data_IF_828873833216
#
_entry.id   IF_828873833216
#
_cell.length_a   1.000
_cell.length_b   1.000
_cell.length_c   1.000
_cell.angle_alpha   90.00
_cell.angle_beta   90.00
_cell.angle_gamma   90.00
#
_symmetry.space_group_name_H-M   'P 1'
#
loop_
_entity.id
_entity.type
_entity.pdbx_description
1 polymer ?
#
# COMPACT_ATOMS: atom_id res chain seq x y z
N UNK A 1 -10.14 -11.28 -3.07
CA UNK A 1 -10.13 -9.94 -3.25
C UNK A 1 -10.20 -9.30 -4.52
N UNK A 2 -11.29 -8.50 -5.27
CA UNK A 2 -11.48 -8.22 -6.52
C UNK A 2 -11.06 -7.08 -6.27
N UNK A 3 -9.44 -6.43 -6.67
CA UNK A 3 -9.62 -5.07 -7.03
C UNK A 3 -9.44 -4.99 -8.06
N UNK A 4 -9.87 -3.65 -8.61
CA UNK A 4 -9.80 -3.02 -10.22
C UNK A 4 -8.80 -2.02 -10.20
N UNK A 5 -8.51 -1.35 -11.38
CA UNK A 5 -7.49 -0.64 -11.25
C UNK A 5 -8.40 0.93 -10.74
N UNK A 6 -9.30 1.21 -11.29
CA UNK A 6 -10.35 2.03 -10.94
C UNK A 6 -10.19 2.18 -9.21
N UNK A 7 -9.60 1.37 -8.20
CA UNK A 7 -9.84 1.40 -7.37
C UNK A 7 -8.07 2.27 -6.51
N UNK A 8 -7.58 2.28 -7.41
CA UNK A 8 -6.09 3.11 -7.20
C UNK A 8 -6.25 4.15 -6.71
N UNK A 9 -6.86 4.93 -7.58
CA UNK A 9 -7.58 6.63 -7.16
C UNK A 9 -7.94 6.42 -5.69
N UNK A 10 -8.91 5.35 -5.04
CA UNK A 10 -9.54 5.75 -3.88
C UNK A 10 -8.50 5.28 -2.42
N UNK A 11 -7.30 4.53 -3.11
CA UNK A 11 -5.94 4.70 -1.90
C UNK A 11 -5.43 5.51 -2.37
N UNK A 12 -4.87 6.20 -3.49
CA UNK A 12 -4.16 7.54 -3.66
C UNK A 12 -5.01 8.33 -2.41
N UNK A 13 -6.18 8.65 -2.62
CA UNK A 13 -6.69 9.68 -1.75
C UNK A 13 -6.75 9.30 -0.41
N UNK A 14 -6.58 8.06 0.07
CA UNK A 14 -6.43 7.61 1.54
C UNK A 14 -5.41 7.61 1.54
N UNK A 15 -3.78 7.17 0.92
CA UNK A 15 -2.38 7.37 1.24
C UNK A 15 -2.29 9.48 1.18
N UNK A 16 -2.66 10.33 0.24
CA UNK A 16 -2.56 11.68 0.65
C UNK A 16 -3.40 12.20 2.04
N UNK A 17 -4.13 11.47 2.82
CA UNK A 17 -5.09 11.95 3.66
C UNK A 17 -4.31 11.12 5.18
N UNK A 18 -3.39 9.83 4.91
CA UNK A 18 -2.90 9.39 5.72
C UNK A 18 -1.16 10.51 5.53
N UNK A 19 -0.76 10.80 4.77
CA UNK A 19 0.32 11.94 4.91
C UNK A 19 0.46 13.19 5.85
N UNK A 20 -0.84 13.30 6.09
CA UNK A 20 -0.70 14.64 6.55
C UNK A 20 -1.32 14.24 8.32
N UNK A 21 -0.74 12.75 8.58
CA UNK A 21 -0.57 12.33 10.19
C UNK A 21 0.76 12.17 10.28
N UNK A 22 1.21 11.27 9.07
CA UNK A 22 2.71 10.90 8.77
C UNK A 22 3.19 11.93 8.28
N UNK A 23 3.82 13.18 9.16
CA UNK A 23 4.37 13.97 8.34
C UNK A 23 5.65 13.87 8.60
N UNK A 24 6.10 12.89 9.23
CA UNK A 24 8.26 12.57 8.88
C UNK A 24 8.11 11.45 7.67
N UNK A 25 7.30 11.17 7.27
CA UNK A 25 6.90 10.05 5.89
C UNK A 25 6.54 10.14 4.90
N UNK A 26 6.12 11.91 5.03
CA UNK A 26 5.53 12.28 3.88
C UNK A 26 5.82 12.00 2.25
N UNK A 27 7.36 12.30 2.60
CA UNK A 27 8.31 11.43 1.29
C UNK A 27 7.97 10.37 0.88
N UNK A 28 8.05 9.44 1.45
CA UNK A 28 8.10 7.74 1.30
C UNK A 28 6.54 7.61 0.34
N UNK A 29 5.46 8.33 1.40
CA UNK A 29 4.20 8.40 1.21
C UNK A 29 4.00 8.64 -0.30
N UNK A 30 4.78 9.71 -0.77
CA UNK A 30 4.27 10.64 -2.14
C UNK A 30 4.83 9.32 -2.96
N UNK A 31 6.23 9.14 -2.59
CA UNK A 31 6.73 7.43 -3.93
C UNK A 31 5.91 6.50 -3.70
N UNK A 32 4.79 5.89 -3.18
CA UNK A 32 3.74 5.37 -2.90
C UNK A 32 2.76 5.52 -3.99
N UNK A 33 2.07 6.85 -3.76
CA UNK A 33 1.28 7.38 -4.36
C UNK A 33 1.36 7.55 -5.84
N UNK A 34 2.96 7.90 -6.18
CA UNK A 34 3.18 7.86 -7.41
C UNK A 34 3.26 6.72 -8.07
N UNK A 35 3.74 5.44 -7.81
CA UNK A 35 3.72 4.05 -7.94
C UNK A 35 2.43 3.44 -8.25
N UNK A 36 1.13 4.19 -7.36
CA UNK A 36 0.05 3.74 -7.26
C UNK A 36 -0.84 4.04 -9.03
N UNK A 37 -0.01 5.77 -9.24
CA UNK A 37 -0.49 6.15 -9.77
C UNK A 37 -0.19 6.03 -11.21
N UNK A 38 1.22 5.65 -11.57
CA UNK A 38 1.89 5.15 -12.32
C UNK A 38 0.89 3.49 -13.52
N UNK A 39 0.73 2.74 -11.93
CA UNK A 39 0.10 1.54 -12.39
C UNK A 39 -1.07 1.94 -13.30
N UNK A 40 -1.60 2.75 -13.10
CA UNK A 40 -2.60 2.65 -14.24
C UNK A 40 -2.41 3.06 -16.01
N UNK A 41 -1.17 3.17 -15.83
CA UNK A 41 -1.02 3.25 -17.45
C UNK A 41 0.48 2.58 -17.68
N UNK A 42 0.67 1.51 -17.01
CA UNK A 42 1.65 0.04 -17.40
C UNK A 42 0.77 -0.49 -17.87
N UNK A 43 1.32 -1.48 -18.96
CA UNK A 43 1.00 -2.35 -19.91
C UNK A 43 2.13 -3.36 -20.19
N UNK A 44 3.17 -3.13 -20.00
CA UNK A 44 4.37 -3.95 -20.41
C UNK A 44 5.07 -4.30 -18.75
N UNK A 45 5.10 -5.92 -19.28
CA UNK A 45 5.73 -6.96 -18.17
C UNK A 45 6.38 -6.62 -17.10
N UNK A 46 7.53 -6.47 -17.84
CA UNK A 46 8.83 -5.90 -17.15
C UNK A 46 8.39 -5.07 -16.20
N UNK A 47 7.95 -3.32 -17.01
CA UNK A 47 7.44 -2.32 -16.35
C UNK A 47 6.58 -2.55 -14.66
N UNK A 48 5.69 -3.34 -14.88
CA UNK A 48 4.57 -3.61 -13.79
C UNK A 48 5.61 -4.66 -12.74
N UNK A 49 6.35 -5.46 -12.97
CA UNK A 49 7.34 -6.38 -12.12
C UNK A 49 8.41 -5.05 -11.61
N UNK A 50 8.74 -4.34 -12.37
CA UNK A 50 9.51 -3.19 -11.31
C UNK A 50 9.07 -3.06 -10.28
N UNK A 51 7.36 -2.06 -11.06
CA UNK A 51 7.09 -1.09 -10.13
C UNK A 51 6.53 -2.26 -8.80
N UNK A 52 6.01 -3.66 -9.12
CA UNK A 52 5.52 -4.25 -7.93
C UNK A 52 6.64 -4.61 -7.02
N UNK A 53 7.77 -4.82 -7.37
CA UNK A 53 9.24 -4.48 -6.07
C UNK A 53 9.27 -3.44 -5.75
N UNK A 54 9.19 -1.97 -6.26
CA UNK A 54 9.06 -1.03 -5.75
C UNK A 54 8.23 -1.23 -4.70
N UNK A 55 7.05 -1.49 -4.89
CA UNK A 55 5.94 -1.13 -4.24
C UNK A 55 5.83 -2.51 -2.86
N UNK A 56 6.92 -3.21 -3.28
CA UNK A 56 7.25 -4.32 -1.77
C UNK A 56 8.68 -3.43 -0.81
N UNK A 57 9.42 -3.30 -1.51
CA UNK A 57 10.79 -2.25 -1.15
C UNK A 57 10.31 -1.40 -0.11
N UNK A 58 9.05 -0.31 -0.44
CA UNK A 58 8.26 0.57 0.42
C UNK A 58 8.01 -0.31 1.83
N UNK A 59 7.87 -1.27 1.90
CA UNK A 59 7.36 -2.02 2.79
C UNK A 59 7.80 -2.57 3.85
N UNK A 60 9.25 -3.73 3.00
CA UNK A 60 10.10 -4.43 3.18
C UNK A 60 11.62 -4.34 3.14
N UNK A 61 12.08 -2.93 3.33
CA UNK A 61 12.96 -2.62 3.46
C UNK A 61 14.01 -1.89 4.87
N UNK A 62 15.10 -2.01 4.80
CA UNK A 62 15.50 -1.41 6.00
C UNK A 62 14.90 -0.09 6.83
N UNK A 63 14.13 0.35 5.87
CA UNK A 63 13.16 2.04 5.94
C UNK A 63 12.16 2.17 5.70
N UNK A 64 11.55 1.01 5.43
CA UNK A 64 10.10 0.60 4.87
C UNK A 64 9.10 0.60 6.43
N UNK A 65 7.88 0.87 5.18
CA UNK A 65 6.80 0.86 6.22
C UNK A 65 6.83 0.25 7.58
N UNK A 66 7.10 -1.83 7.25
CA UNK A 66 6.87 -2.25 8.65
C UNK A 66 7.90 -1.91 9.58
N UNK A 67 9.00 -1.53 8.99
CA UNK A 67 9.84 -1.27 10.23
C UNK A 67 9.74 -0.38 11.23
N UNK A 68 9.47 0.48 10.29
CA UNK A 68 8.77 1.94 11.07
C UNK A 68 7.56 2.10 11.95
N UNK A 69 6.78 1.30 11.69
CA UNK A 69 5.81 0.88 12.30
C UNK A 69 6.13 -0.02 13.77
N UNK A 70 7.07 -0.70 13.37
CA UNK A 70 7.45 -1.69 14.76
C UNK A 70 8.37 -1.10 15.88
N UNK A 71 8.94 0.08 15.31
CA UNK A 71 9.46 1.58 16.02
C UNK A 71 8.83 2.54 16.95
N UNK A 72 7.70 2.82 16.10
CA UNK A 72 6.73 3.65 16.40
C UNK A 72 5.92 3.63 17.55
N UNK A 73 5.64 4.11 18.83
CA UNK A 73 4.69 4.22 20.19
C UNK A 73 3.64 5.08 20.51
N UNK A 74 3.36 5.68 19.37
CA UNK A 74 1.74 6.17 19.37
C UNK A 74 0.67 5.41 18.28
N UNK A 75 -0.31 5.17 19.44
CA UNK A 75 -1.11 4.45 18.97
C UNK A 75 -1.95 4.36 17.82
N UNK A 76 -2.15 6.00 17.65
CA UNK A 76 -2.86 6.51 16.28
C UNK A 76 -1.59 6.38 15.03
N UNK A 77 -0.40 6.82 15.22
CA UNK A 77 0.60 6.51 13.95
C UNK A 77 0.47 4.60 13.93
N UNK A 78 0.59 4.34 14.47
CA UNK A 78 0.71 2.74 14.28
C UNK A 78 -0.38 1.93 13.39
N UNK A 79 -1.74 2.96 13.93
CA UNK A 79 -2.87 2.61 12.63
C UNK A 79 -3.29 2.94 11.52
N UNK A 80 -2.19 4.18 11.32
CA UNK A 80 -2.14 4.82 10.64
C UNK A 80 -1.01 4.03 9.26
N UNK A 81 -0.26 3.86 10.02
CA UNK A 81 0.90 2.92 9.64
C UNK A 81 0.21 1.85 8.78
N UNK A 82 -0.13 0.91 9.43
CA UNK A 82 -1.05 -0.26 9.36
C UNK A 82 -2.09 -0.05 7.75
N UNK A 83 -2.80 0.96 7.64
CA UNK A 83 -3.17 1.56 6.56
C UNK A 83 -2.58 1.72 5.36
N UNK A 84 -1.55 2.36 5.68
CA UNK A 84 -0.36 2.27 4.42
C UNK A 84 -0.08 1.04 4.00
N UNK A 85 0.48 0.63 5.17
CA UNK A 85 0.88 -0.92 4.76
C UNK A 85 -0.10 -1.65 3.80
N UNK A 86 -0.78 -2.11 4.61
CA UNK A 86 -2.05 -2.68 3.63
C UNK A 86 -2.41 -2.01 2.25
N UNK A 87 -2.79 -0.82 2.17
CA UNK A 87 -2.88 -0.23 0.70
C UNK A 87 -1.48 -0.71 -0.18
N UNK A 88 -0.44 -0.46 0.20
CA UNK A 88 0.81 -1.08 -0.27
C UNK A 88 0.86 -2.59 -0.85
N UNK A 89 0.76 -2.79 -0.09
CA UNK A 89 0.59 -4.72 0.09
C UNK A 89 -0.82 -5.41 -0.80
N UNK A 90 -1.73 -4.75 -0.94
CA UNK A 90 -2.70 -5.14 -1.69
C UNK A 90 -2.34 -4.29 -3.30
N UNK A 91 -1.87 -2.67 -3.42
CA UNK A 91 -1.50 -2.68 -4.35
C UNK A 91 -0.29 -3.78 -4.90
N UNK A 92 0.97 -3.71 -4.27
CA UNK A 92 1.72 -5.10 -4.34
C UNK A 92 1.40 -6.25 -5.40
N UNK A 93 0.46 -6.94 -4.49
CA UNK A 93 -0.61 -8.25 -5.40
C UNK A 93 -0.94 -7.91 -6.17
N UNK A 94 -1.89 -6.97 -6.37
CA UNK A 94 -2.43 -6.80 -7.75
C UNK A 94 -1.49 -6.68 -8.58
N UNK A 95 -0.36 -5.68 -8.66
CA UNK A 95 0.50 -5.62 -9.92
C UNK A 95 1.62 -6.39 -9.99
N UNK A 96 1.74 -7.42 -9.25
CA UNK A 96 2.13 -8.26 -9.29
C UNK A 96 1.82 -9.55 -10.08
N UNK A 97 0.67 -9.79 -9.79
CA UNK A 97 -0.42 -10.59 -10.56
C UNK A 97 -0.61 -10.43 -12.16
N UNK A 98 -0.81 -8.96 -12.16
CA UNK A 98 -0.85 -8.01 -13.90
C UNK A 98 0.10 -8.19 -14.11
N UNK A 99 1.35 -8.20 -13.95
CA UNK A 99 2.84 -8.43 -14.79
C UNK A 99 3.18 -10.13 -14.85
N UNK A 100 2.35 -11.18 -14.33
CA UNK A 100 2.31 -12.46 -15.14
C UNK A 100 3.53 -13.28 -13.97
N UNK A 101 3.93 -12.51 -12.86
CA UNK A 101 4.64 -13.18 -11.78
C UNK A 101 3.94 -14.32 -11.17
N UNK A 102 4.91 -15.66 -11.33
CA UNK A 102 4.42 -16.91 -10.31
C UNK A 102 4.61 -17.29 -9.00
N UNK A 103 5.14 -16.42 -8.38
CA UNK A 103 5.89 -16.20 -7.32
C UNK A 103 6.15 -15.20 -6.40
N UNK A 104 5.28 -14.80 -5.61
CA UNK A 104 5.16 -13.57 -4.67
C UNK A 104 6.31 -13.69 -4.15
N UNK A 105 6.56 -12.56 -3.14
CA UNK A 105 7.32 -12.18 -1.58
C UNK A 105 6.28 -12.84 -0.88
N UNK A 106 6.67 -13.67 0.48
CA UNK A 106 6.06 -14.55 1.18
C UNK A 106 4.27 -13.45 2.11
N UNK A 107 4.90 -11.95 2.44
CA UNK A 107 4.01 -10.86 2.73
C UNK A 107 2.63 -11.19 1.81
N UNK A 108 3.48 -11.21 0.21
CA UNK A 108 2.12 -10.56 -0.54
C UNK A 108 1.66 -12.08 -1.26
N UNK A 109 1.85 -13.16 -0.76
CA UNK A 109 0.90 -14.05 -1.33
C UNK A 109 0.14 -14.13 0.25
N UNK A 110 0.43 -14.10 1.14
CA UNK A 110 -0.79 -14.08 2.02
C UNK A 110 -2.11 -12.89 1.86
N UNK A 111 -1.64 -11.75 1.27
CA UNK A 111 -2.49 -10.22 1.11
C UNK A 111 -3.68 -11.17 0.48
N UNK A 112 -4.93 -11.31 1.46
CA UNK A 112 -6.39 -11.42 1.33
C UNK A 112 -7.17 -10.61 1.59
N UNK A 113 -9.18 -11.17 1.59
CA UNK A 113 -9.67 -10.02 1.72
C UNK A 113 -10.05 -9.41 3.00
N UNK A 114 -8.92 -10.34 4.21
CA UNK A 114 -8.37 -10.09 5.00
C UNK A 114 -7.70 -8.79 5.61
N UNK A 115 -6.98 -8.95 4.70
CA UNK A 115 -5.97 -7.52 4.41
C UNK A 115 -7.20 -6.20 4.34
N UNK A 116 -8.03 -6.71 3.21
CA UNK A 116 -9.03 -5.73 3.01
C UNK A 116 -10.05 -5.18 4.08
N UNK A 117 -10.40 -6.37 4.95
CA UNK A 117 -11.04 -5.56 5.79
C UNK A 117 -10.49 -4.92 7.26
N UNK A 118 -8.69 -5.57 7.41
CA UNK A 118 -8.05 -4.66 8.42
C UNK A 118 -8.04 -3.05 8.17
N UNK A 119 -7.52 -3.32 6.68
CA UNK A 119 -7.74 -2.20 6.01
C UNK A 119 -8.88 -0.97 6.13
N UNK A 120 -10.25 -1.23 6.12
CA UNK A 120 -11.04 -0.67 6.40
C UNK A 120 -11.81 -0.23 7.99
N UNK A 121 -11.26 -1.51 9.00
CA UNK A 121 -11.55 -1.24 10.34
C UNK A 121 -10.42 -0.24 10.97
N UNK A 122 -8.93 -0.30 10.25
CA UNK A 122 -7.94 0.84 10.57
C UNK A 122 -8.53 2.09 10.44
N UNK A 123 -8.73 2.16 9.07
CA UNK A 123 -9.97 3.95 8.80
C UNK A 123 -10.68 4.56 9.22
N UNK A 124 -11.30 3.33 9.77
CA UNK A 124 -12.62 3.92 10.92
C UNK A 124 -11.86 4.33 12.39
N UNK A 125 -11.25 3.39 12.60
CA UNK A 125 -10.01 3.92 14.25
C UNK A 125 -10.09 5.19 13.63
N UNK A 126 -9.17 5.56 12.38
CA UNK A 126 -8.61 7.13 12.22
C UNK A 126 -9.68 7.73 12.39
N UNK A 127 -11.21 7.67 11.84
CA UNK A 127 -12.12 8.45 11.26
C UNK A 127 -12.23 9.31 9.78
N UNK A 128 -10.96 8.17 8.74
CA UNK A 128 -10.86 8.61 7.50
C UNK A 128 -11.57 8.36 6.80
N UNK A 129 -11.98 9.39 5.93
CA UNK A 129 -13.32 9.10 4.90
C UNK A 129 -12.50 8.06 3.56
N UNK A 130 -13.46 7.42 2.98
CA UNK A 130 -12.96 6.26 2.01
C UNK A 130 -14.30 5.44 1.15
N UNK A 131 -14.43 5.30 0.07
CA UNK A 131 -15.50 4.61 -0.90
C UNK A 131 -15.05 3.56 -1.74
N UNK A 132 -14.76 2.32 -1.00
CA UNK A 132 -14.17 0.69 -1.80
C UNK A 132 -14.70 0.03 -0.60
#
# INVERSE_FOLDING_TARGET
MEIREKDFCKFIDVLNQLSERLQEEKEQISIGVKLLDDVTNLEDQVALSNCAEKLYELLDDDTGFAVLQEEEQDNQKIIAFDCVIDILAIASKYVYEKSGQKYLPEPIELVSNETMDHLKESLKKLQISYDF
#
